data_IF_620144837373
#
_entry.id   IF_620144837373
#
_cell.length_a   1.000
_cell.length_b   1.000
_cell.length_c   1.000
_cell.angle_alpha   90.00
_cell.angle_beta   90.00
_cell.angle_gamma   90.00
#
_symmetry.space_group_name_H-M   'P 1'
#
loop_
_entity.id
_entity.type
_entity.pdbx_description
1 polymer ?
#
# COMPACT_ATOMS: atom_id res chain seq x y z
N UNK A 1 -3.57 -23.01 3.42
CA UNK A 1 -4.38 -23.85 3.73
C UNK A 1 -5.76 -23.81 2.75
N UNK A 2 -6.59 -24.48 1.77
CA UNK A 2 -7.61 -24.18 1.36
C UNK A 2 -8.98 -24.21 2.29
N UNK A 3 -9.70 -22.96 2.13
CA UNK A 3 -10.96 -22.48 2.89
C UNK A 3 -11.91 -23.18 2.68
N UNK A 4 -12.67 -23.88 3.09
CA UNK A 4 -14.23 -24.30 2.67
C UNK A 4 -15.36 -23.85 3.50
N UNK A 5 -16.34 -23.67 2.75
CA UNK A 5 -17.43 -23.03 3.13
C UNK A 5 -18.88 -23.39 2.71
N UNK A 6 -20.14 -23.24 3.26
CA UNK A 6 -21.19 -23.63 2.75
C UNK A 6 -21.52 -22.07 1.91
N UNK A 7 -22.53 -21.99 0.48
CA UNK A 7 -22.60 -20.53 0.17
C UNK A 7 -24.63 -20.51 1.17
N UNK A 8 -24.41 -19.45 1.51
CA UNK A 8 -25.92 -19.32 2.32
C UNK A 8 -26.41 -18.21 0.84
N UNK A 9 -26.05 -17.18 0.39
CA UNK A 9 -27.21 -16.83 -0.41
C UNK A 9 -25.60 -16.34 -2.07
N UNK A 10 -26.31 -15.99 -3.11
CA UNK A 10 -25.05 -15.26 -4.19
C UNK A 10 -26.32 -14.51 -5.20
N UNK A 11 -25.86 -13.54 -5.56
CA UNK A 11 -26.44 -12.36 -5.99
C UNK A 11 -25.90 -11.44 -6.94
N UNK A 12 -26.61 -10.40 -7.59
CA UNK A 12 -25.40 -9.60 -8.49
C UNK A 12 -26.02 -8.53 -7.80
N UNK A 13 -25.00 -7.20 -8.43
CA UNK A 13 -24.77 -6.06 -7.57
C UNK A 13 -25.51 -4.56 -8.41
N UNK A 14 -26.82 -4.27 -8.10
CA UNK A 14 -27.66 -3.11 -8.65
C UNK A 14 -26.78 -2.00 -7.88
N UNK A 15 -28.05 -1.06 -7.75
CA UNK A 15 -28.15 0.16 -6.77
C UNK A 15 -29.01 -0.64 -5.25
N UNK A 16 -29.39 -1.70 -5.35
CA UNK A 16 -29.18 -2.47 -4.22
C UNK A 16 -28.36 -4.40 -4.66
N UNK A 17 -27.86 -4.57 -3.32
CA UNK A 17 -28.03 -6.41 -3.90
C UNK A 17 -29.46 -6.82 -3.77
N UNK A 18 -29.32 -8.01 -5.45
CA UNK A 18 -30.30 -8.40 -5.92
C UNK A 18 -30.18 -10.17 -6.18
N UNK A 19 -30.77 -10.58 -4.80
CA UNK A 19 -30.28 -12.19 -4.80
C UNK A 19 -30.87 -12.81 -6.10
N UNK A 20 -29.85 -14.11 -6.61
CA UNK A 20 -30.20 -14.94 -7.81
C UNK A 20 -29.78 -16.24 -6.89
N UNK A 21 -30.73 -17.19 -7.71
CA UNK A 21 -31.19 -18.79 -7.83
C UNK A 21 -29.08 -19.01 -8.14
N UNK A 22 -28.86 -18.43 -9.05
CA UNK A 22 -27.23 -19.03 -9.36
C UNK A 22 -26.62 -17.29 -9.80
N UNK A 23 -25.25 -17.40 -10.21
CA UNK A 23 -24.49 -17.17 -11.19
C UNK A 23 -23.63 -17.75 -11.92
N UNK A 24 -23.39 -17.64 -13.25
CA UNK A 24 -23.24 -18.28 -14.39
C UNK A 24 -21.94 -17.82 -15.06
N UNK A 25 -21.29 -18.91 -15.86
CA UNK A 25 -19.77 -18.04 -16.53
C UNK A 25 -19.94 -16.74 -17.20
N UNK A 26 -19.32 -15.88 -17.05
CA UNK A 26 -19.61 -14.43 -17.31
C UNK A 26 -20.46 -13.22 -16.77
N UNK A 27 -21.11 -13.77 -15.68
CA UNK A 27 -21.60 -12.79 -14.33
C UNK A 27 -20.98 -12.51 -13.37
N UNK A 28 -20.87 -11.00 -13.16
CA UNK A 28 -19.88 -10.36 -11.81
C UNK A 28 -21.32 -10.14 -10.77
N UNK A 29 -20.98 -10.71 -9.69
CA UNK A 29 -21.67 -10.83 -8.64
C UNK A 29 -21.19 -10.78 -7.13
N UNK A 30 -22.08 -11.07 -6.19
CA UNK A 30 -21.40 -11.49 -5.03
C UNK A 30 -22.14 -12.75 -4.61
N UNK A 31 -20.79 -13.55 -3.42
CA UNK A 31 -21.10 -14.71 -2.62
C UNK A 31 -21.32 -14.21 -1.14
N UNK A 32 -22.32 -14.55 -0.21
CA UNK A 32 -21.97 -14.74 0.91
C UNK A 32 -21.65 -15.76 1.33
N UNK A 33 -20.86 -16.05 2.31
CA UNK A 33 -20.42 -17.34 3.18
C UNK A 33 -20.28 -17.34 4.67
N UNK A 34 -20.96 -17.88 5.26
CA UNK A 34 -20.72 -18.34 6.96
C UNK A 34 -19.21 -17.83 7.16
N UNK A 35 -17.94 -17.67 6.76
CA UNK A 35 -16.38 -17.13 7.03
C UNK A 35 -16.81 -15.75 7.56
N UNK A 36 -16.82 -15.91 9.37
CA UNK A 36 -16.11 -14.54 9.84
C UNK A 36 -14.92 -14.26 10.01
N UNK A 37 -13.76 -14.93 9.49
CA UNK A 37 -12.38 -14.35 9.42
C UNK A 37 -12.25 -14.08 8.37
N UNK A 38 -12.16 -12.34 8.00
CA UNK A 38 -12.13 -11.59 6.44
C UNK A 38 -10.95 -11.88 6.05
N UNK A 39 -9.61 -11.63 7.13
CA UNK A 39 -8.62 -12.16 6.66
C UNK A 39 -8.08 -13.34 5.71
N UNK A 40 -8.90 -14.46 5.81
CA UNK A 40 -8.89 -15.42 5.03
C UNK A 40 -9.08 -15.53 3.88
N UNK A 41 -10.05 -14.61 3.26
CA UNK A 41 -10.01 -14.58 1.61
C UNK A 41 -9.97 -13.22 1.14
N UNK A 42 -9.02 -13.27 0.20
CA UNK A 42 -8.13 -12.06 -0.08
C UNK A 42 -8.46 -11.52 -1.52
N UNK A 43 -9.05 -10.29 -1.99
CA UNK A 43 -8.91 -10.10 -3.34
C UNK A 43 -8.10 -10.64 -4.56
N UNK A 44 -8.70 -11.27 -5.65
CA UNK A 44 -8.08 -12.24 -5.80
C UNK A 44 -7.93 -13.63 -6.17
N UNK A 45 -8.45 -14.34 -5.61
CA UNK A 45 -8.42 -15.80 -5.23
C UNK A 45 -9.50 -16.14 -6.21
N UNK A 46 -9.28 -17.60 -5.93
CA UNK A 46 -10.32 -18.62 -6.58
C UNK A 46 -11.43 -19.26 -6.01
N UNK A 47 -12.11 -18.93 -6.02
CA UNK A 47 -13.13 -19.89 -5.48
C UNK A 47 -13.86 -21.10 -6.60
N UNK A 48 -14.21 -22.05 -6.04
CA UNK A 48 -14.19 -23.14 -7.05
C UNK A 48 -15.01 -24.42 -6.06
N UNK A 49 -15.96 -25.19 -6.90
CA UNK A 49 -16.58 -26.41 -5.84
C UNK A 49 -15.77 -27.81 -5.47
N UNK A 50 -15.93 -27.49 -4.07
CA UNK A 50 -15.07 -28.51 -3.73
C UNK A 50 -15.28 -29.89 -4.34
N UNK A 51 -16.16 -30.32 -4.66
CA UNK A 51 -16.55 -31.68 -4.99
C UNK A 51 -16.14 -31.77 -6.68
N UNK A 52 -16.08 -30.95 -7.55
CA UNK A 52 -15.75 -30.46 -9.07
C UNK A 52 -14.64 -29.35 -9.08
N UNK A 53 -13.29 -29.25 -8.53
CA UNK A 53 -12.39 -28.25 -8.05
C UNK A 53 -11.68 -27.99 -9.54
N UNK A 54 -11.85 -26.56 -9.54
CA UNK A 54 -10.97 -25.88 -10.82
C UNK A 54 -9.47 -26.79 -10.94
N UNK A 55 -9.44 -27.16 -11.91
CA UNK A 55 -7.34 -27.90 -11.83
C UNK A 55 -6.28 -26.66 -11.55
N UNK A 56 -6.71 -25.64 -12.03
CA UNK A 56 -5.95 -24.47 -11.82
C UNK A 56 -6.20 -23.32 -10.98
N UNK A 57 -6.12 -22.59 -9.97
CA UNK A 57 -6.68 -21.12 -9.47
C UNK A 57 -6.13 -20.13 -10.68
N UNK A 58 -7.03 -18.99 -10.92
CA UNK A 58 -6.92 -17.72 -11.84
C UNK A 58 -5.16 -17.17 -11.56
N UNK A 59 -4.52 -17.32 -12.75
CA UNK A 59 -3.56 -16.14 -12.61
C UNK A 59 -3.76 -14.84 -12.23
N UNK A 60 -3.12 -13.87 -12.10
CA UNK A 60 -2.88 -12.62 -11.99
C UNK A 60 -3.11 -11.48 -10.70
N UNK A 61 -3.97 -12.10 -9.97
CA UNK A 61 -3.57 -10.75 -8.94
C UNK A 61 -1.93 -11.02 -8.29
N UNK A 62 -1.59 -9.85 -8.08
CA UNK A 62 -0.20 -9.63 -6.96
C UNK A 62 -0.69 -8.50 -5.86
N UNK A 63 -0.56 -9.38 -4.70
CA UNK A 63 -0.59 -8.40 -3.89
C UNK A 63 0.12 -7.00 -3.44
N UNK A 64 -0.90 -6.14 -3.52
CA UNK A 64 -0.21 -4.20 -3.83
C UNK A 64 0.58 -4.39 -2.85
N UNK A 65 1.73 -3.83 -3.43
CA UNK A 65 3.55 -3.97 -2.46
C UNK A 65 3.46 -2.36 -2.27
N UNK A 66 3.19 -2.27 -0.29
CA UNK A 66 3.57 -0.65 -0.01
C UNK A 66 4.62 -0.34 -0.55
N UNK A 67 4.91 0.73 -0.58
CA UNK A 67 6.42 1.97 -1.19
C UNK A 67 6.10 2.99 0.04
N UNK A 68 5.50 3.20 0.49
CA UNK A 68 5.77 4.17 1.01
C UNK A 68 5.40 3.71 3.03
N UNK A 69 6.15 3.89 4.07
CA UNK A 69 5.74 3.57 5.33
C UNK A 69 5.60 4.81 6.22
N UNK A 70 4.66 4.52 7.48
CA UNK A 70 4.76 5.91 8.30
C UNK A 70 4.14 5.48 9.60
N UNK A 71 4.84 5.38 10.28
CA UNK A 71 4.17 5.35 11.89
C UNK A 71 2.94 6.43 12.47
N UNK A 72 1.62 5.40 13.24
CA UNK A 72 0.48 6.30 13.52
C UNK A 72 0.85 5.95 15.00
N UNK A 73 0.35 7.05 15.51
CA UNK A 73 0.53 6.98 16.86
C UNK A 73 -1.17 7.30 17.79
N UNK A 74 -1.65 7.18 18.28
CA UNK A 74 -2.51 7.86 18.97
C UNK A 74 -2.22 9.25 19.77
N UNK A 75 -2.85 10.44 20.04
CA UNK A 75 -2.20 11.50 20.74
C UNK A 75 -2.96 11.10 21.92
N UNK A 76 -3.51 10.15 22.39
CA UNK A 76 -4.69 10.13 24.18
C UNK A 76 -4.14 8.85 24.48
N UNK A 77 -3.34 8.88 25.58
CA UNK A 77 -2.57 7.50 25.97
C UNK A 77 -3.96 6.50 26.38
N UNK A 78 -4.44 5.89 25.61
CA UNK A 78 -5.45 4.70 25.90
C UNK A 78 -5.90 4.52 24.20
N UNK A 79 -6.10 5.40 23.98
CA UNK A 79 -6.50 4.72 22.27
C UNK A 79 -5.84 3.90 21.57
N UNK A 80 -4.84 2.92 22.36
CA UNK A 80 -4.44 1.85 20.89
C UNK A 80 -5.03 0.56 20.42
N UNK A 81 -5.79 0.40 21.16
CA UNK A 81 -6.66 -0.72 20.99
C UNK A 81 -7.69 -0.25 19.94
N UNK A 82 -8.42 0.89 20.22
CA UNK A 82 -9.26 2.02 19.29
C UNK A 82 -8.60 1.90 17.69
N UNK A 83 -7.04 2.64 17.66
CA UNK A 83 -6.62 2.30 16.94
C UNK A 83 -6.54 1.28 15.77
N UNK A 84 -6.01 -0.05 16.83
CA UNK A 84 -5.63 -1.16 15.95
C UNK A 84 -6.84 -1.85 15.80
N UNK A 85 -8.20 -1.58 16.34
CA UNK A 85 -9.24 -1.85 15.77
C UNK A 85 -10.06 -1.36 14.54
N UNK A 86 -9.53 -0.23 14.44
CA UNK A 86 -10.12 0.98 13.21
C UNK A 86 -8.93 0.32 12.03
N UNK A 87 -7.72 0.06 12.37
CA UNK A 87 -6.84 -0.54 11.12
C UNK A 87 -7.59 -1.88 10.65
N UNK A 88 -8.05 -2.59 11.61
CA UNK A 88 -8.62 -3.91 11.39
C UNK A 88 -9.69 -3.56 10.60
N UNK A 89 -10.27 -3.24 10.53
CA UNK A 89 -11.71 -2.52 10.13
C UNK A 89 -11.26 -1.81 8.63
N UNK A 90 -10.77 -0.73 8.44
CA UNK A 90 -9.90 -0.33 7.50
C UNK A 90 -9.50 -1.20 6.65
N UNK A 91 -8.37 -1.99 7.03
CA UNK A 91 -7.71 -3.01 6.07
C UNK A 91 -8.94 -4.37 5.63
N UNK A 92 -9.70 -4.30 6.07
CA UNK A 92 -11.24 -5.33 5.59
C UNK A 92 -11.53 -4.47 3.80
N UNK A 93 -11.49 -3.30 3.90
CA UNK A 93 -11.96 -2.48 2.84
C UNK A 93 -11.23 -2.63 1.98
N UNK A 94 -10.17 -2.13 2.36
CA UNK A 94 -8.44 -2.21 1.92
C UNK A 94 -7.40 -3.03 2.22
N UNK A 95 -7.59 -4.00 0.59
CA UNK A 95 -6.24 -4.85 1.06
C UNK A 95 -4.97 -4.59 0.59
N UNK A 96 -4.48 -3.26 0.61
CA UNK A 96 -3.27 -2.49 0.28
C UNK A 96 -3.20 -2.06 1.44
N UNK A 97 -3.72 -1.67 2.46
CA UNK A 97 -3.08 -1.23 3.40
C UNK A 97 -2.18 -2.40 4.28
N UNK A 98 -1.11 -2.68 4.88
CA UNK A 98 -0.48 -3.49 5.72
C UNK A 98 -0.16 -2.50 7.02
N UNK A 99 -0.20 -2.91 8.32
CA UNK A 99 0.41 -2.57 9.57
C UNK A 99 0.80 -3.42 10.48
N UNK A 100 1.74 -3.15 11.03
CA UNK A 100 2.60 -4.20 12.24
C UNK A 100 2.46 -3.22 13.68
N UNK A 101 2.64 -3.52 14.65
CA UNK A 101 2.81 -2.87 15.93
C UNK A 101 4.00 -2.42 15.91
N UNK A 102 4.45 -0.97 16.44
CA UNK A 102 5.35 -0.35 16.51
C UNK A 102 5.64 0.80 18.04
N UNK A 103 6.46 0.24 18.54
CA UNK A 103 7.22 1.32 19.82
C UNK A 103 7.80 2.09 20.02
N UNK A 104 7.37 3.77 19.88
CA UNK A 104 8.27 4.83 19.39
C UNK A 104 8.53 5.15 21.09
N UNK A 105 10.56 5.50 20.95
CA UNK A 105 10.72 6.02 22.47
C UNK A 105 9.82 7.71 23.04
N UNK A 106 9.68 8.05 22.01
CA UNK A 106 9.21 9.46 21.81
C UNK A 106 7.31 9.41 22.24
N UNK A 107 6.57 8.72 21.34
CA UNK A 107 5.50 8.78 21.15
C UNK A 107 4.63 7.60 21.44
N UNK A 108 5.25 6.60 22.03
CA UNK A 108 4.87 5.46 22.76
C UNK A 108 4.35 4.37 21.82
N UNK A 109 3.18 3.85 22.12
CA UNK A 109 2.45 2.73 21.14
C UNK A 109 2.07 3.01 20.18
N UNK A 110 2.30 2.26 18.98
CA UNK A 110 1.27 2.52 17.52
C UNK A 110 1.55 1.31 16.71
N UNK A 111 1.45 2.05 15.35
CA UNK A 111 1.45 0.90 13.95
C UNK A 111 2.48 1.62 13.20
N UNK A 112 3.29 0.86 12.30
CA UNK A 112 4.03 0.71 10.97
C UNK A 112 2.91 0.76 10.12
N UNK A 113 2.71 1.41 9.20
CA UNK A 113 1.74 1.18 8.04
C UNK A 113 2.31 1.61 7.18
N UNK A 114 2.63 0.52 6.02
CA UNK A 114 2.34 0.53 4.32
C UNK A 114 1.40 1.15 3.97
N UNK A 115 1.61 2.15 2.83
CA UNK A 115 0.60 2.95 2.08
C UNK A 115 1.50 2.76 0.70
N UNK A 116 0.39 2.63 -0.12
CA UNK A 116 1.31 2.73 -1.58
C UNK A 116 1.68 3.92 -2.21
N UNK A 117 1.85 5.05 -1.73
CA UNK A 117 1.76 6.44 -1.95
C UNK A 117 1.43 7.61 -1.11
N UNK A 118 1.41 8.46 -0.93
CA UNK A 118 1.53 9.71 -0.25
C UNK A 118 -0.07 10.27 -0.30
N UNK A 119 -0.59 10.28 -1.39
CA UNK A 119 -2.27 10.02 -1.01
C UNK A 119 -3.03 8.98 -0.77
N UNK A 120 -2.80 7.76 -0.66
CA UNK A 120 -3.14 6.53 -0.02
C UNK A 120 -2.97 6.86 1.58
N UNK A 121 -1.94 7.37 1.88
CA UNK A 121 -1.45 7.29 3.37
C UNK A 121 -2.72 8.89 4.26
N UNK A 122 -2.70 9.52 2.75
CA UNK A 122 -3.53 10.67 3.49
C UNK A 122 -4.76 10.48 3.62
N UNK A 123 -5.53 10.03 3.10
CA UNK A 123 -6.98 9.07 2.43
C UNK A 123 -7.31 7.91 3.58
N UNK A 124 -6.21 7.20 4.16
CA UNK A 124 -6.44 6.49 5.49
C UNK A 124 -6.21 6.89 6.63
N UNK A 125 -5.41 8.10 6.82
CA UNK A 125 -5.74 9.10 8.16
C UNK A 125 -6.69 9.83 7.95
N UNK A 126 -7.41 10.23 7.08
CA UNK A 126 -8.52 10.91 7.54
C UNK A 126 -9.93 10.25 7.44
N UNK A 127 -9.71 9.09 7.14
CA UNK A 127 -10.91 8.13 7.02
C UNK A 127 -10.59 7.52 8.55
N UNK A 128 -9.84 7.20 9.28
CA UNK A 128 -9.44 6.98 10.10
C UNK A 128 -9.93 7.80 11.42
N UNK A 129 -9.70 9.14 11.23
CA UNK A 129 -10.02 10.60 11.97
C UNK A 129 -11.55 10.78 11.70
N UNK A 130 -12.07 10.25 10.40
CA UNK A 130 -13.54 11.06 10.20
C UNK A 130 -14.42 9.29 10.45
N UNK A 131 -14.10 8.28 10.27
CA UNK A 131 -15.24 7.20 10.58
C UNK A 131 -14.78 6.63 12.10
N UNK A 132 -13.99 6.81 12.67
CA UNK A 132 -13.27 5.97 13.74
C UNK A 132 -13.43 7.21 14.94
N UNK A 133 -12.67 8.14 14.83
CA UNK A 133 -12.98 9.56 15.69
C UNK A 133 -11.37 9.37 16.17
N UNK A 134 -10.75 8.88 15.48
CA UNK A 134 -9.03 8.51 16.14
C UNK A 134 -8.35 9.83 15.86
N UNK A 135 -7.84 10.11 16.82
CA UNK A 135 -6.91 11.51 16.82
C UNK A 135 -4.99 10.98 16.76
N UNK A 136 -4.91 11.14 15.62
CA UNK A 136 -3.48 10.13 15.19
C UNK A 136 -2.30 11.33 14.59
N UNK A 137 -1.31 10.82 15.93
CA UNK A 137 0.11 11.37 14.54
C UNK A 137 0.22 10.17 13.72
N UNK A 138 0.78 11.17 12.88
CA UNK A 138 2.07 10.60 11.81
C UNK A 138 3.26 11.39 11.72
N UNK A 139 4.05 10.09 11.75
CA UNK A 139 5.64 9.90 11.68
C UNK A 139 6.32 10.20 10.15
N UNK A 140 7.56 10.79 10.19
CA UNK A 140 7.68 11.49 8.49
C UNK A 140 7.75 10.19 7.88
N UNK A 141 7.10 10.41 6.72
CA UNK A 141 6.51 8.94 5.26
C UNK A 141 8.78 8.48 5.07
N UNK A 142 8.58 7.44 4.70
CA UNK A 142 9.92 6.81 4.33
C UNK A 142 9.77 5.33 3.84
N UNK A 143 10.68 5.33 2.91
CA UNK A 143 10.54 4.41 1.74
C UNK A 143 11.21 3.04 2.55
N UNK A 144 11.16 2.16 1.58
CA UNK A 144 11.42 0.64 2.46
C UNK A 144 13.34 0.65 1.80
N UNK A 145 14.55 0.30 2.49
CA UNK A 145 15.69 0.30 1.61
C UNK A 145 16.48 -0.91 1.76
N UNK A 146 16.74 -1.53 0.94
CA UNK A 146 17.53 -2.69 1.01
C UNK A 146 19.08 -2.54 1.42
N UNK A 147 19.54 -3.10 2.58
CA UNK A 147 20.56 -3.66 2.86
C UNK A 147 21.38 -4.95 2.85
N UNK A 148 22.84 -4.50 2.12
CA UNK A 148 23.37 -6.05 1.76
C UNK A 148 24.20 -5.71 3.13
N UNK A 149 24.83 -6.44 4.28
CA UNK A 149 25.54 -6.75 5.37
C UNK A 149 26.39 -7.57 5.02
N UNK A 150 27.79 -6.98 5.87
CA UNK A 150 28.61 -7.68 5.77
C UNK A 150 29.26 -9.37 5.45
N UNK A 151 27.81 -10.10 5.89
CA UNK A 151 27.90 -11.14 5.66
C UNK A 151 27.04 -11.74 4.18
N UNK A 152 26.77 -10.88 3.42
CA UNK A 152 26.26 -10.76 1.89
C UNK A 152 24.56 -11.17 2.33
N UNK A 153 23.99 -11.10 3.92
CA UNK A 153 22.87 -11.35 3.59
C UNK A 153 22.13 -10.07 3.54
N UNK A 154 20.87 -9.88 2.67
CA UNK A 154 20.06 -8.87 2.29
C UNK A 154 18.94 -8.82 3.27
N UNK A 155 18.64 -7.16 3.98
CA UNK A 155 17.48 -7.10 4.61
C UNK A 155 16.76 -5.91 4.24
N UNK A 156 15.03 -5.99 4.14
CA UNK A 156 14.71 -4.79 3.57
C UNK A 156 14.31 -4.47 5.36
N UNK A 157 14.56 -3.12 4.93
CA UNK A 157 14.41 -1.82 6.10
C UNK A 157 13.05 -1.07 6.09
N UNK A 158 11.80 -1.23 6.67
CA UNK A 158 10.70 -0.60 6.62
C UNK A 158 10.64 0.67 7.99
N UNK A 159 12.05 0.42 8.82
CA UNK A 159 11.63 1.51 10.10
C UNK A 159 13.18 2.35 10.17
N UNK A 160 13.32 3.15 10.39
CA UNK A 160 14.38 3.51 10.56
C UNK A 160 15.24 3.48 11.85
N UNK A 161 14.75 2.88 12.76
CA UNK A 161 15.41 2.44 13.82
C UNK A 161 15.99 0.31 13.49
N UNK A 162 15.04 0.22 12.69
CA UNK A 162 15.33 -1.12 11.91
C UNK A 162 17.06 -1.35 11.67
N UNK A 163 17.33 0.20 11.05
CA UNK A 163 18.95 0.20 10.21
C UNK A 163 20.20 -0.46 11.12
N UNK A 164 20.76 -1.57 10.34
CA UNK A 164 22.08 -2.00 11.32
C UNK A 164 22.88 -1.03 11.84
N UNK A 165 24.17 -1.10 12.19
CA UNK A 165 25.56 -0.10 12.39
C UNK A 165 26.15 -0.33 10.81
N UNK A 166 26.63 0.44 11.11
CA UNK A 166 27.70 0.69 10.13
C UNK A 166 28.78 -0.29 9.44
N UNK A 167 29.37 -0.54 10.52
CA UNK A 167 30.20 -1.50 10.39
C UNK A 167 29.75 -2.82 9.63
N UNK A 168 28.44 -3.32 9.98
CA UNK A 168 27.65 -4.51 9.93
C UNK A 168 27.34 -4.01 7.89
N UNK A 169 27.39 -2.64 7.35
CA UNK A 169 26.94 -2.70 6.22
C UNK A 169 27.84 -2.63 4.79
N UNK A 170 27.75 -3.09 4.16
CA UNK A 170 28.69 -3.17 2.78
C UNK A 170 27.43 -2.37 1.68
N UNK A 171 26.30 -2.16 1.32
CA UNK A 171 25.40 -1.61 0.51
C UNK A 171 24.41 -1.30 1.01
N UNK A 172 23.58 -0.22 0.47
CA UNK A 172 22.21 0.64 0.93
C UNK A 172 21.70 0.69 -0.72
N UNK A 173 20.84 0.40 -1.08
CA UNK A 173 20.13 0.35 -1.72
C UNK A 173 18.60 1.36 -1.88
N UNK A 174 17.97 1.88 -2.53
CA UNK A 174 16.76 3.05 -2.22
C UNK A 174 16.09 2.64 -3.69
N UNK A 175 14.65 2.63 -3.30
CA UNK A 175 13.91 2.74 -4.28
C UNK A 175 14.04 3.90 -5.53
N UNK A 176 14.07 3.23 -7.05
CA UNK A 176 14.22 4.62 -7.77
C UNK A 176 12.30 4.67 -8.36
N UNK A 177 12.53 5.76 -9.19
CA UNK A 177 11.16 5.75 -9.93
C UNK A 177 11.42 6.86 -11.16
N UNK A 178 10.64 6.33 -12.29
CA UNK A 178 10.74 7.33 -13.61
C UNK A 178 9.30 7.94 -13.48
N UNK A 179 10.03 9.11 -13.58
CA UNK A 179 8.82 10.25 -12.83
C UNK A 179 8.96 10.93 -14.41
N UNK A 180 7.70 10.71 -15.37
CA UNK A 180 7.71 11.60 -16.15
C UNK A 180 6.72 12.66 -15.31
N UNK A 181 6.89 14.28 -15.94
CA UNK A 181 6.99 15.70 -15.65
C UNK A 181 6.24 16.17 -17.07
N UNK A 182 5.13 17.08 -17.25
CA UNK A 182 4.35 17.34 -18.63
C UNK A 182 4.50 18.62 -17.50
N UNK A 183 4.58 19.32 -18.44
CA UNK A 183 5.40 21.41 -17.78
C UNK A 183 5.23 22.23 -19.08
N UNK A 184 4.49 23.03 -18.93
CA UNK A 184 4.41 24.30 -19.73
C UNK A 184 6.36 24.84 -20.12
N UNK A 185 6.28 25.23 -21.36
CA UNK A 185 8.13 25.55 -22.04
C UNK A 185 8.41 26.56 -20.90
N UNK A 186 7.95 27.57 -20.22
CA UNK A 186 8.21 28.58 -19.46
C UNK A 186 8.96 28.19 -17.95
N UNK A 187 8.33 27.23 -17.93
CA UNK A 187 8.54 26.23 -16.48
C UNK A 187 10.20 25.10 -16.76
N UNK A 188 10.51 24.92 -17.88
CA UNK A 188 11.23 23.92 -17.98
C UNK A 188 12.45 24.03 -17.11
N UNK A 189 13.29 24.95 -16.95
CA UNK A 189 14.38 25.81 -15.91
C UNK A 189 14.20 25.04 -14.62
N UNK A 190 13.18 25.39 -14.02
CA UNK A 190 12.62 25.44 -12.68
C UNK A 190 12.51 24.03 -12.46
N UNK A 191 11.44 22.97 -13.48
CA UNK A 191 11.37 22.10 -13.17
C UNK A 191 12.48 21.36 -12.79
N UNK A 192 13.86 21.46 -14.45
CA UNK A 192 14.74 20.63 -13.79
C UNK A 192 15.80 20.88 -12.74
N UNK A 193 15.54 22.50 -12.03
CA UNK A 193 16.58 22.62 -11.01
C UNK A 193 16.05 22.00 -9.87
N UNK A 194 14.63 21.87 -9.67
CA UNK A 194 14.04 21.43 -8.61
C UNK A 194 14.59 19.83 -8.65
N UNK A 195 14.11 18.96 -10.03
CA UNK A 195 14.71 17.67 -10.29
C UNK A 195 16.03 17.13 -9.39
N UNK A 196 16.80 18.47 -10.41
CA UNK A 196 18.10 17.98 -9.85
C UNK A 196 19.02 17.87 -8.07
N UNK A 197 17.88 19.40 -7.33
CA UNK A 197 18.11 19.36 -6.36
C UNK A 197 17.52 18.20 -5.41
N UNK A 198 16.87 17.61 -5.81
CA UNK A 198 16.10 16.38 -5.22
C UNK A 198 17.34 15.14 -6.34
N UNK A 199 17.88 15.06 -6.65
CA UNK A 199 19.36 13.88 -6.56
C UNK A 199 18.33 13.38 -8.33
N UNK A 200 17.60 13.49 -9.06
CA UNK A 200 17.03 13.28 -10.46
C UNK A 200 17.90 12.98 -11.21
N UNK A 201 17.62 12.40 -11.62
CA UNK A 201 18.93 11.74 -13.16
C UNK A 201 18.41 11.98 -14.13
N UNK A 202 18.27 13.16 -15.35
CA UNK A 202 17.61 13.58 -16.48
C UNK A 202 18.13 12.28 -17.28
N UNK A 203 16.26 11.61 -18.05
CA UNK A 203 16.53 11.02 -18.75
C UNK A 203 16.24 11.46 -20.70
N UNK A 204 15.08 11.70 -20.45
CA UNK A 204 14.47 12.39 -22.28
C UNK A 204 14.38 13.44 -21.60
N UNK A 205 13.88 14.75 -22.61
CA UNK A 205 13.04 15.43 -22.95
C UNK A 205 12.45 16.00 -24.53
N UNK A 206 10.76 15.70 -24.38
CA UNK A 206 9.94 15.83 -25.62
C UNK A 206 9.14 16.71 -25.72
N UNK A 207 8.91 17.47 -26.92
CA UNK A 207 7.78 18.85 -26.75
C UNK A 207 6.41 17.86 -27.21
N UNK A 208 5.61 17.81 -26.44
CA UNK A 208 4.19 17.32 -26.58
C UNK A 208 3.67 18.47 -28.06
N UNK A 209 3.59 19.42 -27.96
CA UNK A 209 3.02 20.67 -28.31
C UNK A 209 4.55 22.21 -28.90
N UNK A 210 3.78 22.96 -29.13
CA UNK A 210 4.84 24.19 -28.47
C UNK A 210 4.74 24.65 -27.53
N UNK A 211 3.86 24.25 -26.59
CA UNK A 211 3.92 25.28 -25.15
C UNK A 211 4.24 24.30 -24.12
N UNK A 212 4.00 22.75 -24.30
CA UNK A 212 4.22 22.07 -23.43
C UNK A 212 5.00 20.93 -23.97
N UNK A 213 6.20 20.73 -22.98
CA UNK A 213 7.26 19.43 -23.05
C UNK A 213 6.95 18.36 -21.91
N UNK A 214 7.14 17.03 -21.93
CA UNK A 214 7.37 15.99 -21.01
C UNK A 214 8.78 15.87 -21.06
N UNK A 215 9.45 15.74 -19.99
CA UNK A 215 10.21 15.64 -19.55
C UNK A 215 10.55 14.21 -18.38
N UNK A 216 11.10 13.49 -18.74
CA UNK A 216 11.89 12.09 -17.74
C UNK A 216 12.45 12.17 -17.48
N UNK A 217 12.73 11.74 -15.76
CA UNK A 217 13.89 11.52 -14.65
C UNK A 217 13.95 10.08 -13.62
N UNK A 218 14.66 9.56 -13.98
CA UNK A 218 15.23 8.72 -12.89
C UNK A 218 15.28 9.26 -11.32
N UNK A 219 14.22 9.19 -10.22
CA UNK A 219 14.56 9.52 -8.50
C UNK A 219 14.17 9.21 -8.02
N UNK A 220 15.52 9.12 -6.63
CA UNK A 220 14.68 8.21 -5.59
C UNK A 220 13.47 8.24 -5.08
N UNK A 221 12.81 7.69 -4.50
CA UNK A 221 11.43 7.81 -4.09
C UNK A 221 11.47 8.66 -2.79
N UNK A 222 12.44 8.76 -2.06
CA UNK A 222 12.62 8.76 -1.16
C UNK A 222 12.83 10.76 -1.14
N UNK A 223 12.90 11.03 -1.78
CA UNK A 223 13.27 13.21 -2.19
C UNK A 223 11.88 13.31 -2.52
#
# INVERSE_FOLDING_TARGET
ENLTSEVEEVGIFGPDMIEKEMLTAGEVGYIITGIKEVGSIMVGDTITDLKNSAEKSLPGYKKPKPMVYSGLFSIEGGDYENLRDALGKLSLNDSSLDFVPEVSVALGFGFRCGFLGLLHMEIVRERLEREYGSKILISTPNVAYKITKSDNSMIEVKRSSDFPSQEKMLKIEEPYVEATIITPKDYIGDVMKLANQKRGNFKDMQYISPERVEIKYAMPLSE
#
